data_IF_986234847278
#
_entry.id   IF_986234847278
#
_cell.length_a   1.000
_cell.length_b   1.000
_cell.length_c   1.000
_cell.angle_alpha   90.00
_cell.angle_beta   90.00
_cell.angle_gamma   90.00
#
_symmetry.space_group_name_H-M   'P 1'
#
loop_
_entity.id
_entity.type
_entity.pdbx_description
1 polymer ?
#
# COMPACT_ATOMS: atom_id res chain seq x y z
N UNK A 1 -10.59 4.77 11.37
CA UNK A 1 -8.54 4.97 10.85
C UNK A 1 -8.48 3.06 10.45
N UNK A 2 -8.69 3.24 9.38
CA UNK A 2 -8.31 1.63 8.95
C UNK A 2 -6.75 1.68 9.41
N UNK A 3 -6.62 0.91 10.20
CA UNK A 3 -4.98 1.09 10.69
C UNK A 3 -5.06 -0.74 9.50
N UNK A 4 -4.23 -0.01 8.71
CA UNK A 4 -3.38 -0.81 8.16
C UNK A 4 -1.99 -1.57 8.81
N UNK A 5 -2.22 -3.07 9.41
CA UNK A 5 -1.21 -3.26 10.11
C UNK A 5 -1.37 -3.03 11.38
N UNK A 6 -1.69 -3.33 12.42
CA UNK A 6 -1.34 -3.34 14.13
C UNK A 6 -0.10 -3.68 14.32
N UNK A 7 0.28 -5.02 13.49
CA UNK A 7 1.77 -5.51 13.92
C UNK A 7 2.12 -5.31 12.50
N UNK A 8 3.07 -5.09 13.37
CA UNK A 8 5.05 -5.07 11.66
C UNK A 8 5.04 -6.35 11.15
N UNK A 9 4.43 -6.58 9.74
CA UNK A 9 5.63 -7.52 9.20
C UNK A 9 6.53 -8.58 9.88
N UNK A 10 6.46 -9.77 10.27
CA UNK A 10 7.42 -10.34 11.30
C UNK A 10 9.18 -9.96 10.16
N UNK A 11 8.87 -10.10 9.34
CA UNK A 11 10.50 -9.92 8.48
C UNK A 11 10.80 -8.23 7.80
N UNK A 12 10.02 -7.35 8.40
CA UNK A 12 10.51 -5.95 8.49
C UNK A 12 10.83 -5.65 9.98
N UNK A 13 12.41 -5.42 9.60
CA UNK A 13 12.57 -4.69 11.42
C UNK A 13 13.02 -3.30 11.17
N UNK A 14 13.54 -2.66 11.99
CA UNK A 14 13.70 -1.16 12.26
C UNK A 14 14.81 -0.57 13.22
N UNK A 15 16.08 -0.09 12.64
CA UNK A 15 16.73 0.79 13.64
C UNK A 15 15.82 2.14 14.00
N UNK A 16 15.72 1.88 15.18
CA UNK A 16 15.58 3.22 15.93
C UNK A 16 16.45 4.68 16.14
N UNK A 17 16.43 5.82 15.16
CA UNK A 17 17.54 6.87 15.47
C UNK A 17 16.55 8.25 15.58
N UNK A 18 15.33 8.39 16.06
CA UNK A 18 14.95 9.23 16.60
C UNK A 18 15.36 9.66 17.84
N UNK A 19 15.16 10.76 18.04
CA UNK A 19 15.98 11.74 19.02
C UNK A 19 14.65 12.86 19.49
N UNK A 20 14.50 13.20 20.88
CA UNK A 20 13.64 14.21 21.16
C UNK A 20 14.26 15.35 21.43
N UNK A 21 13.07 16.17 20.58
CA UNK A 21 12.88 17.45 20.54
C UNK A 21 12.27 18.13 21.49
N UNK A 22 12.81 19.85 21.30
CA UNK A 22 12.16 20.81 22.53
C UNK A 22 10.66 20.59 22.49
N UNK A 23 9.97 21.45 23.40
CA UNK A 23 8.07 20.87 23.50
C UNK A 23 8.02 22.23 22.60
N UNK A 24 6.65 21.99 21.76
CA UNK A 24 6.03 22.12 20.66
C UNK A 24 6.76 22.22 19.26
N UNK A 25 8.07 21.28 19.09
CA UNK A 25 8.50 21.28 17.65
C UNK A 25 7.79 20.34 16.73
N UNK A 26 6.83 19.09 17.84
CA UNK A 26 5.91 19.01 16.96
C UNK A 26 6.54 17.27 16.31
N UNK A 27 6.07 16.65 15.53
CA UNK A 27 6.41 15.39 15.04
C UNK A 27 7.49 15.97 13.64
N UNK A 28 8.58 15.66 13.40
CA UNK A 28 9.59 15.32 12.09
C UNK A 28 10.25 14.13 12.19
N UNK A 29 9.63 13.32 12.45
CA UNK A 29 9.91 11.47 12.26
C UNK A 29 9.54 11.03 10.74
N UNK A 30 10.77 10.78 10.44
CA UNK A 30 10.20 10.11 9.38
C UNK A 30 10.81 8.65 9.12
N UNK A 31 10.22 7.51 8.52
CA UNK A 31 10.08 6.17 8.31
C UNK A 31 10.72 5.71 6.37
N UNK A 32 12.37 5.57 6.73
CA UNK A 32 13.08 4.88 5.55
C UNK A 32 12.72 3.61 5.37
N UNK A 33 12.11 3.19 4.63
CA UNK A 33 12.18 1.76 3.98
C UNK A 33 12.79 2.10 2.74
N UNK A 34 14.10 1.17 2.46
CA UNK A 34 14.42 1.11 1.12
C UNK A 34 14.00 0.10 0.01
N UNK A 35 13.67 0.32 -1.35
CA UNK A 35 13.28 -0.71 -2.19
C UNK A 35 13.77 -2.07 -1.77
N UNK A 36 12.94 -3.31 -1.42
CA UNK A 36 12.80 -4.70 -1.75
C UNK A 36 14.11 -5.07 -0.36
N UNK A 37 14.30 -3.81 0.50
CA UNK A 37 14.81 -4.11 2.26
C UNK A 37 13.58 -4.42 2.69
N UNK A 38 13.98 -5.11 3.56
CA UNK A 38 13.52 -6.07 5.06
C UNK A 38 13.68 -5.15 6.32
N UNK A 39 14.85 -4.32 6.39
CA UNK A 39 15.33 -3.44 7.14
C UNK A 39 15.33 -2.16 7.39
N UNK A 40 14.82 -1.50 7.91
CA UNK A 40 13.91 0.51 7.86
C UNK A 40 14.78 1.26 9.00
N UNK A 41 14.96 2.73 8.85
CA UNK A 41 15.29 3.53 10.02
C UNK A 41 14.06 4.28 10.31
N UNK A 42 14.22 4.54 11.58
CA UNK A 42 13.29 5.49 12.03
C UNK A 42 13.97 6.85 12.16
N UNK A 43 13.98 7.79 11.99
CA UNK A 43 14.76 8.99 11.70
C UNK A 43 14.22 10.35 12.04
N UNK A 44 14.50 11.00 12.74
CA UNK A 44 14.51 12.68 13.02
C UNK A 44 13.72 12.83 14.35
N UNK A 45 13.03 13.65 14.54
CA UNK A 45 12.96 14.28 15.74
C UNK A 45 11.43 14.61 16.27
N UNK A 46 11.04 14.12 17.92
CA UNK A 46 9.60 13.55 18.11
C UNK A 46 9.89 14.65 19.31
N UNK A 47 9.21 15.66 19.47
CA UNK A 47 8.79 16.90 20.51
C UNK A 47 8.55 15.81 21.46
N UNK A 48 9.49 16.90 23.45
CA UNK A 48 9.20 15.63 24.42
C UNK A 48 7.97 15.74 24.53
N UNK A 49 7.04 16.52 24.24
CA UNK A 49 5.13 17.02 24.29
C UNK A 49 4.43 16.09 23.57
N UNK A 50 5.20 15.44 22.97
CA UNK A 50 4.03 14.36 21.89
C UNK A 50 3.37 12.88 22.29
N UNK A 51 2.53 12.74 22.57
CA UNK A 51 1.47 11.55 23.16
C UNK A 51 2.48 10.33 22.97
N UNK A 52 2.22 9.84 23.90
CA UNK A 52 2.99 8.41 24.58
C UNK A 52 2.72 7.39 23.42
N UNK A 53 1.50 7.02 22.92
CA UNK A 53 0.72 6.88 21.77
C UNK A 53 1.06 6.66 20.15
N UNK A 54 1.81 7.57 20.41
CA UNK A 54 2.70 8.46 18.95
C UNK A 54 2.90 6.90 17.78
N UNK A 55 2.53 7.10 16.66
CA UNK A 55 2.81 6.19 15.36
C UNK A 55 2.86 7.37 14.14
N UNK A 56 3.57 6.44 13.62
CA UNK A 56 4.28 6.49 12.20
C UNK A 56 3.58 5.76 10.81
N UNK A 57 2.74 5.95 10.25
CA UNK A 57 3.01 5.03 8.99
C UNK A 57 3.93 5.19 8.12
N UNK A 58 4.27 3.72 7.43
CA UNK A 58 5.06 3.75 6.52
C UNK A 58 4.30 2.36 5.61
N UNK A 59 4.77 2.61 4.31
CA UNK A 59 4.57 1.90 3.38
C UNK A 59 5.67 0.48 3.41
N UNK A 60 5.15 -0.55 3.22
CA UNK A 60 5.91 -1.62 3.00
C UNK A 60 6.77 -2.08 1.48
N UNK A 61 7.56 -2.46 0.91
CA UNK A 61 8.30 -2.77 0.09
C UNK A 61 7.69 -4.22 0.02
N UNK A 62 7.28 -4.19 -1.54
CA UNK A 62 6.53 -5.68 -1.78
C UNK A 62 5.73 -6.66 -0.92
N UNK A 63 4.34 -5.58 -0.64
CA UNK A 63 3.46 -5.67 0.09
C UNK A 63 2.68 -7.23 -0.34
N UNK A 64 3.04 -7.62 -1.25
CA UNK A 64 2.54 -9.02 -1.77
C UNK A 64 2.86 -10.38 -0.59
N UNK A 65 3.99 -10.15 -0.65
CA UNK A 65 4.87 -11.45 0.14
C UNK A 65 4.18 -11.42 1.82
N UNK A 66 4.18 -9.65 2.23
CA UNK A 66 3.99 -9.69 3.37
C UNK A 66 2.60 -10.44 3.94
N UNK A 67 1.46 -10.04 2.61
CA UNK A 67 0.25 -10.53 2.74
C UNK A 67 0.04 -12.06 2.50
N UNK A 68 0.91 -12.82 1.58
CA UNK A 68 1.41 -14.18 1.66
C UNK A 68 1.82 -14.81 2.60
N UNK A 69 2.41 -13.98 3.57
CA UNK A 69 3.44 -14.64 4.82
C UNK A 69 1.90 -14.92 6.15
N UNK A 70 1.25 -14.11 5.97
CA UNK A 70 0.57 -13.04 6.90
C UNK A 70 -0.71 -14.54 6.26
N UNK A 71 -1.32 -14.78 5.46
CA UNK A 71 -1.88 -15.72 4.94
C UNK A 71 -1.32 -17.37 5.35
N UNK A 72 -0.29 -17.60 5.13
CA UNK A 72 0.40 -18.98 5.48
C UNK A 72 0.84 -18.55 7.05
N UNK A 73 0.86 -17.97 7.63
CA UNK A 73 0.50 -18.10 9.22
C UNK A 73 -0.88 -17.89 9.59
N UNK A 74 -2.29 -17.37 9.35
CA UNK A 74 -3.37 -17.61 9.63
C UNK A 74 -3.58 -18.70 9.44
N UNK A 75 -3.50 -19.57 8.69
CA UNK A 75 -3.52 -20.82 8.26
C UNK A 75 -3.13 -22.16 8.30
N UNK A 76 -2.14 -22.02 9.50
CA UNK A 76 -0.89 -22.93 10.07
C UNK A 76 -0.22 -23.82 9.04
N UNK A 77 -0.48 -23.00 8.02
CA UNK A 77 0.65 -23.73 6.66
C UNK A 77 1.99 -23.60 6.91
N UNK A 78 2.95 -24.83 7.23
CA UNK A 78 4.51 -24.90 7.18
C UNK A 78 5.14 -23.81 6.30
N UNK A 79 6.13 -23.41 7.36
CA UNK A 79 7.18 -22.51 7.02
C UNK A 79 7.94 -22.95 5.66
N UNK A 80 7.61 -23.92 5.71
CA UNK A 80 8.64 -24.34 4.51
C UNK A 80 7.95 -24.21 3.60
N UNK A 81 6.59 -24.32 3.05
CA UNK A 81 6.34 -23.78 1.67
C UNK A 81 6.24 -22.44 1.24
N UNK A 82 6.71 -22.32 0.22
CA UNK A 82 7.49 -21.16 -0.60
C UNK A 82 6.10 -20.69 -0.54
N UNK A 83 6.16 -19.41 -0.49
CA UNK A 83 5.43 -18.29 -1.22
C UNK A 83 6.18 -17.60 -2.65
N UNK A 84 5.07 -17.49 -3.52
CA UNK A 84 5.63 -17.14 -5.10
C UNK A 84 4.47 -16.03 -5.06
N UNK A 85 4.71 -14.73 -5.18
CA UNK A 85 4.27 -13.88 -6.14
C UNK A 85 4.45 -14.17 -7.46
N UNK A 86 2.93 -14.14 -8.21
CA UNK A 86 3.41 -14.34 -9.71
C UNK A 86 2.49 -13.31 -10.01
N UNK A 87 3.75 -11.91 -10.77
CA UNK A 87 3.07 -11.34 -11.73
C UNK A 87 1.70 -11.68 -12.63
N UNK A 88 1.17 -11.45 -13.20
CA UNK A 88 0.62 -11.87 -14.37
C UNK A 88 0.83 -10.73 -15.45
N UNK A 89 1.96 -10.88 -16.24
CA UNK A 89 2.47 -10.52 -17.35
C UNK A 89 3.07 -12.02 -17.98
N UNK A 90 2.13 -12.59 -19.08
CA UNK A 90 2.90 -13.40 -19.81
C UNK A 90 2.97 -14.71 -19.15
N UNK A 91 3.02 -15.03 -18.48
CA UNK A 91 3.43 -16.51 -18.04
C UNK A 91 2.50 -17.53 -18.18
N UNK A 92 2.47 -17.91 -19.22
CA UNK A 92 2.09 -19.18 -19.81
C UNK A 92 2.62 -20.37 -18.94
N UNK A 93 1.73 -20.68 -17.90
CA UNK A 93 2.12 -21.75 -17.15
C UNK A 93 1.25 -22.77 -17.72
N UNK A 94 2.09 -24.22 -18.03
CA UNK A 94 1.90 -25.11 -18.62
C UNK A 94 1.15 -25.66 -17.14
N UNK A 95 1.09 -25.56 -16.33
CA UNK A 95 0.63 -26.01 -14.77
C UNK A 95 -0.95 -26.29 -14.53
N UNK A 96 -1.65 -27.20 -15.16
CA UNK A 96 -3.13 -27.21 -14.35
C UNK A 96 -3.14 -26.91 -13.25
N UNK A 97 -3.54 -25.81 -12.70
CA UNK A 97 -4.12 -25.21 -11.44
C UNK A 97 -5.41 -25.56 -11.06
N UNK A 98 -5.61 -25.96 -9.96
CA UNK A 98 -7.46 -26.00 -9.54
C UNK A 98 -7.24 -24.58 -8.15
N UNK A 99 -8.35 -23.92 -8.61
CA UNK A 99 -8.73 -23.10 -7.83
C UNK A 99 -9.18 -23.31 -6.42
N UNK A 100 -8.40 -23.26 -4.98
CA UNK A 100 -9.36 -23.66 -3.87
C UNK A 100 -10.10 -22.67 -3.34
N UNK A 101 -9.73 -21.39 -3.54
CA UNK A 101 -10.70 -20.34 -3.19
C UNK A 101 -10.67 -19.07 -4.00
N UNK A 102 -11.67 -18.39 -3.71
CA UNK A 102 -11.65 -16.80 -4.64
C UNK A 102 -12.43 -15.60 -3.61
N UNK A 103 -11.42 -15.13 -3.13
CA UNK A 103 -11.88 -14.13 -2.34
C UNK A 103 -12.26 -12.59 -3.10
N UNK A 104 -13.73 -12.23 -2.90
CA UNK A 104 -14.20 -11.15 -3.26
C UNK A 104 -14.09 -9.88 -2.41
N UNK A 105 -13.59 -8.51 -3.10
CA UNK A 105 -13.40 -7.09 -2.15
C UNK A 105 -14.98 -6.99 -1.96
N UNK A 106 -15.25 -5.66 -1.10
CA UNK A 106 -16.34 -4.91 -1.25
C UNK A 106 -16.82 -4.33 -2.16
N UNK A 107 -17.59 -3.56 -2.43
CA UNK A 107 -18.69 -3.17 -3.86
C UNK A 107 -17.38 -1.54 -3.97
N UNK A 108 -17.29 -1.27 -5.19
CA UNK A 108 -16.78 -0.20 -5.46
C UNK A 108 -16.97 1.40 -4.84
N UNK A 109 -18.40 1.66 -4.24
CA UNK A 109 -18.82 2.24 -3.39
C UNK A 109 -18.48 2.67 -2.25
N UNK A 110 -18.05 1.24 -1.84
CA UNK A 110 -17.71 1.59 -0.06
C UNK A 110 -16.25 2.00 -0.08
N UNK A 111 -15.35 1.38 -1.66
CA UNK A 111 -13.73 1.79 -1.80
C UNK A 111 -13.86 3.29 -2.01
N UNK A 112 -14.92 3.52 -2.88
CA UNK A 112 -14.70 5.17 -3.08
C UNK A 112 -15.13 6.30 -1.72
N UNK A 113 -16.05 5.40 -0.49
CA UNK A 113 -16.30 6.19 0.38
C UNK A 113 -15.23 6.56 1.19
N UNK A 114 -14.39 5.35 2.00
CA UNK A 114 -13.09 5.17 2.28
C UNK A 114 -12.29 6.32 1.41
N UNK A 115 -12.15 6.11 0.39
CA UNK A 115 -10.70 7.12 -0.42
C UNK A 115 -11.44 8.65 -0.19
N UNK A 116 -12.55 8.83 -0.32
CA UNK A 116 -12.92 10.25 -0.38
C UNK A 116 -13.10 10.44 1.21
N UNK A 117 -13.00 9.99 2.57
CA UNK A 117 -13.63 10.63 3.92
C UNK A 117 -12.34 10.48 4.58
N UNK A 118 -10.76 9.18 3.98
CA UNK A 118 -9.98 9.08 4.83
C UNK A 118 -8.80 9.71 4.08
N UNK A 119 -8.64 9.87 2.54
CA UNK A 119 -8.15 10.53 1.70
C UNK A 119 -6.68 9.42 1.67
N UNK A 120 -7.37 7.73 1.37
CA UNK A 120 -6.29 6.87 1.36
C UNK A 120 -5.67 6.97 0.03
N UNK A 121 -4.05 7.44 0.17
CA UNK A 121 -3.78 7.88 -1.48
C UNK A 121 -3.67 6.14 -2.50
N UNK A 122 -3.45 4.92 -1.55
CA UNK A 122 -3.27 3.49 -2.10
C UNK A 122 -4.64 3.43 -3.21
N UNK A 123 -5.75 4.04 -2.50
CA UNK A 123 -7.07 3.49 -3.25
C UNK A 123 -7.07 4.36 -4.36
N UNK A 124 -6.66 5.80 -4.46
CA UNK A 124 -6.29 6.79 -5.58
C UNK A 124 -5.67 5.83 -6.82
N UNK A 125 -4.18 5.47 -6.74
CA UNK A 125 -3.58 4.60 -7.35
C UNK A 125 -3.95 3.42 -7.72
N UNK A 126 -4.53 2.71 -6.81
CA UNK A 126 -5.26 1.50 -7.04
C UNK A 126 -6.31 1.31 -8.10
N UNK A 127 -7.27 2.52 -8.02
CA UNK A 127 -8.47 2.88 -8.86
C UNK A 127 -8.24 2.80 -10.37
N UNK A 128 -7.22 4.25 -10.25
CA UNK A 128 -6.77 4.75 -11.08
C UNK A 128 -5.86 3.54 -12.55
N UNK A 129 -5.30 3.21 -11.45
CA UNK A 129 -4.30 1.85 -12.40
C UNK A 129 -5.92 1.01 -13.44
N UNK A 130 -6.56 0.20 -12.19
CA UNK A 130 -7.65 -0.43 -12.84
C UNK A 130 -8.63 -0.24 -13.57
N UNK A 131 -9.18 1.60 -13.55
CA UNK A 131 -9.63 1.95 -15.03
C UNK A 131 -8.83 2.18 -15.88
N UNK A 132 -7.13 2.51 -15.91
CA UNK A 132 -6.26 2.04 -16.86
C UNK A 132 -6.18 0.89 -17.43
N UNK A 133 -7.07 -0.19 -16.80
CA UNK A 133 -6.37 -1.61 -17.35
C UNK A 133 -7.55 -1.70 -18.32
N UNK A 134 -8.64 -1.70 -17.44
CA UNK A 134 -10.07 -1.90 -17.93
C UNK A 134 -9.93 -1.09 -19.19
N UNK A 135 -9.92 -0.20 -19.40
CA UNK A 135 -9.83 1.20 -20.76
C UNK A 135 -9.23 0.54 -21.63
N UNK A 136 -7.72 -0.54 -21.34
CA UNK A 136 -6.49 -0.48 -22.14
C UNK A 136 -5.77 0.90 -22.51
N UNK A 137 -6.04 2.02 -21.19
CA UNK A 137 -5.50 2.92 -21.92
C UNK A 137 -4.13 3.11 -20.67
N UNK A 138 -3.18 4.09 -20.79
CA UNK A 138 -2.13 4.00 -19.92
C UNK A 138 -2.25 5.14 -18.25
N UNK A 139 -1.70 4.69 -17.27
CA UNK A 139 -2.55 5.60 -15.93
C UNK A 139 -2.50 6.72 -15.87
N UNK A 140 -1.06 7.07 -16.66
CA UNK A 140 -0.91 8.92 -16.67
C UNK A 140 -2.21 9.75 -17.65
N UNK A 141 -2.80 8.91 -18.62
CA UNK A 141 -3.53 9.50 -19.88
C UNK A 141 -4.87 9.38 -19.30
N UNK A 142 -5.30 7.91 -18.73
CA UNK A 142 -6.68 8.03 -18.39
C UNK A 142 -7.79 9.11 -17.66
N UNK A 143 -7.45 9.52 -16.80
CA UNK A 143 -7.78 10.67 -16.00
C UNK A 143 -7.98 11.89 -17.02
N UNK A 144 -6.79 12.47 -17.71
CA UNK A 144 -6.58 13.67 -18.25
C UNK A 144 -8.10 13.30 -19.73
N UNK A 145 -7.60 12.44 -20.16
CA UNK A 145 -8.44 11.57 -21.40
C UNK A 145 -10.23 11.77 -20.94
N UNK A 146 -10.37 10.90 -19.88
CA UNK A 146 -11.77 10.91 -19.16
C UNK A 146 -12.37 12.44 -19.35
N UNK A 147 -11.80 13.30 -18.37
CA UNK A 147 -12.07 14.60 -18.16
C UNK A 147 -11.95 15.54 -19.35
N UNK A 148 -11.55 15.53 -20.16
CA UNK A 148 -11.60 16.25 -21.71
C UNK A 148 -12.78 15.44 -22.38
N UNK A 149 -13.08 14.36 -22.36
CA UNK A 149 -14.37 13.86 -23.33
C UNK A 149 -15.46 13.73 -22.75
N UNK A 150 -15.50 13.54 -21.11
CA UNK A 150 -16.76 13.46 -20.46
C UNK A 150 -17.41 14.81 -19.71
N UNK A 151 -16.49 15.58 -19.76
CA UNK A 151 -16.36 16.58 -18.95
C UNK A 151 -15.94 18.33 -19.54
N UNK A 152 -15.58 17.90 -20.48
CA UNK A 152 -14.61 19.17 -21.31
C UNK A 152 -14.10 20.15 -20.43
N UNK A 153 -13.31 19.45 -19.67
CA UNK A 153 -12.08 20.09 -18.68
C UNK A 153 -11.23 19.70 -19.78
N UNK A 154 -9.78 20.84 -19.47
CA UNK A 154 -8.95 20.72 -20.55
C UNK A 154 -7.72 19.30 -19.81
N UNK A 155 -6.74 18.91 -20.63
CA UNK A 155 -6.48 17.76 -20.39
C UNK A 155 -5.34 18.29 -19.25
N UNK A 156 -4.71 19.86 -19.56
CA UNK A 156 -3.36 20.47 -18.99
C UNK A 156 -3.80 21.15 -17.40
N UNK A 157 -5.15 20.73 -17.26
CA UNK A 157 -5.34 21.35 -15.36
C UNK A 157 -6.08 19.91 -14.96
N UNK A 158 -5.55 18.48 -15.25
CA UNK A 158 -5.54 17.53 -14.54
C UNK A 158 -4.33 16.86 -14.05
N UNK A 159 -2.95 17.30 -14.05
CA UNK A 159 -1.66 17.31 -14.59
C UNK A 159 -1.58 17.60 -12.56
#
# INVERSE_FOLDING_TARGET
TVTGFENLPQLITFTNELVTGPPGSGDLADVYLAPDSTHGYLRGSLGIDSPTNFSIGAATPNSAIHIGDELRQRMNWSKSMPIKIIYQQGVNTTVNRITLDTYQSPPLSEIVYWFEQDSINMYGEVLIKTVAQITNSSTNRVLPLYCYNEHGIEQTAVA
#
